data_IF_023716838023
#
_entry.id   IF_023716838023
#
_cell.length_a   1.000
_cell.length_b   1.000
_cell.length_c   1.000
_cell.angle_alpha   90.00
_cell.angle_beta   90.00
_cell.angle_gamma   90.00
#
_symmetry.space_group_name_H-M   'P 1'
#
loop_
_entity.id
_entity.type
_entity.pdbx_description
1 polymer ?
#
# COMPACT_ATOMS: atom_id res chain seq x y z
N UNK A 1 -5.06 11.15 12.83
CA UNK A 1 -5.88 10.17 12.79
C UNK A 1 -5.13 8.71 13.76
N UNK A 2 -5.89 7.91 13.81
CA UNK A 2 -5.43 6.88 14.71
C UNK A 2 -4.86 5.85 13.13
N UNK A 3 -3.60 5.44 13.59
CA UNK A 3 -2.73 4.69 12.28
C UNK A 3 -3.76 3.46 12.64
N UNK A 4 -3.80 2.25 11.34
CA UNK A 4 -4.08 1.03 11.46
C UNK A 4 -3.35 0.10 12.24
N UNK A 5 -3.95 -0.25 13.53
CA UNK A 5 -3.31 -1.41 14.14
C UNK A 5 -3.52 -2.64 13.03
N UNK A 6 -2.29 -3.32 12.38
CA UNK A 6 -2.56 -4.43 11.63
C UNK A 6 -2.00 -5.84 12.49
N UNK A 7 -2.68 -7.28 12.34
CA UNK A 7 -2.17 -7.94 13.20
C UNK A 7 -1.19 -8.50 11.77
N UNK A 8 0.04 -8.22 12.12
CA UNK A 8 1.40 -8.70 11.27
C UNK A 8 1.55 -10.14 10.82
N UNK A 9 1.08 -10.80 11.68
CA UNK A 9 1.51 -12.59 11.82
C UNK A 9 0.27 -12.59 10.78
N UNK A 10 -0.72 -12.23 10.91
CA UNK A 10 -1.96 -13.11 9.91
C UNK A 10 -1.92 -12.74 8.35
N UNK A 11 -1.42 -11.13 8.62
CA UNK A 11 -0.76 -10.81 7.10
C UNK A 11 -0.13 -11.45 6.30
N UNK A 12 1.24 -11.40 7.15
CA UNK A 12 2.20 -12.34 6.52
C UNK A 12 2.40 -13.47 5.93
N UNK A 13 1.75 -14.18 6.91
CA UNK A 13 0.33 -15.87 6.61
C UNK A 13 -0.26 -15.65 5.04
N UNK A 14 -1.02 -14.96 4.96
CA UNK A 14 -2.44 -14.73 3.78
C UNK A 14 -1.95 -13.45 2.49
N UNK A 15 -0.45 -13.31 2.77
CA UNK A 15 0.14 -12.31 1.94
C UNK A 15 0.97 -12.98 0.33
N UNK A 16 -0.06 -13.67 -0.09
CA UNK A 16 0.54 -14.55 -1.38
C UNK A 16 0.53 -13.15 -2.74
N UNK A 17 -0.62 -12.81 -2.71
CA UNK A 17 -0.60 -11.97 -3.83
C UNK A 17 0.50 -10.60 -3.76
N UNK A 18 0.72 -10.15 -2.26
CA UNK A 18 1.88 -9.04 -2.12
C UNK A 18 3.35 -9.57 -1.77
N UNK A 19 3.23 -10.68 -2.22
CA UNK A 19 4.39 -11.35 -2.01
C UNK A 19 5.38 -11.46 -3.72
N UNK A 20 4.38 -11.52 -4.55
CA UNK A 20 3.86 -11.93 -6.40
C UNK A 20 4.70 -10.24 -6.10
N UNK A 21 3.84 -9.48 -5.80
CA UNK A 21 4.08 -7.92 -5.85
C UNK A 21 5.30 -7.32 -5.59
N UNK A 22 5.71 -7.52 -4.79
CA UNK A 22 7.16 -7.62 -4.20
C UNK A 22 8.10 -8.14 -4.81
N UNK A 23 8.34 -9.07 -5.26
CA UNK A 23 9.23 -10.07 -6.28
C UNK A 23 9.31 -8.81 -7.89
N UNK A 24 7.89 -8.20 -8.73
CA UNK A 24 7.84 -7.36 -9.26
C UNK A 24 8.73 -6.07 -9.18
N UNK A 25 8.25 -5.68 -7.81
CA UNK A 25 8.79 -4.40 -7.67
C UNK A 25 10.47 -4.32 -7.55
N UNK A 26 10.99 -5.14 -6.70
CA UNK A 26 12.36 -5.74 -6.78
C UNK A 26 13.23 -5.86 -7.95
N UNK A 27 12.70 -6.43 -8.92
CA UNK A 27 13.28 -6.48 -9.96
C UNK A 27 13.36 -4.89 -10.90
N UNK A 28 12.38 -4.33 -10.70
CA UNK A 28 12.05 -3.02 -11.29
C UNK A 28 12.97 -2.06 -11.06
N UNK A 29 13.30 -1.96 -9.45
CA UNK A 29 14.29 -1.09 -8.84
C UNK A 29 15.78 -1.18 -9.09
N UNK A 30 16.01 0.02 -9.40
CA UNK A 30 17.49 0.33 -9.91
C UNK A 30 18.35 0.72 -9.12
N UNK A 31 19.10 0.01 -8.25
CA UNK A 31 19.90 0.29 -7.24
C UNK A 31 21.28 0.32 -7.41
N UNK A 32 22.29 1.09 -6.89
CA UNK A 32 23.24 1.11 -6.79
C UNK A 32 24.05 0.35 -5.25
N UNK A 33 25.27 0.03 -5.23
CA UNK A 33 25.93 -0.88 -3.76
C UNK A 33 25.67 0.02 -2.95
N UNK A 34 26.08 1.25 -3.00
CA UNK A 34 25.76 2.34 -1.96
C UNK A 34 25.04 3.18 -1.58
N UNK A 35 23.86 3.08 -2.25
CA UNK A 35 22.43 4.28 -2.24
C UNK A 35 21.72 3.75 -0.98
N UNK A 36 21.89 5.32 -0.40
CA UNK A 36 20.58 5.30 0.46
C UNK A 36 19.35 5.35 0.37
N UNK A 37 18.60 4.03 1.31
CA UNK A 37 16.83 4.06 0.64
C UNK A 37 16.18 4.19 1.82
N UNK A 38 15.02 5.15 1.56
CA UNK A 38 14.06 5.46 2.35
C UNK A 38 12.80 4.24 2.21
N UNK A 39 12.34 3.49 2.34
CA UNK A 39 11.44 2.65 2.44
C UNK A 39 9.67 3.22 3.52
N UNK A 40 9.10 3.60 2.57
CA UNK A 40 7.99 4.21 3.52
C UNK A 40 6.63 3.81 3.31
N UNK A 41 6.00 3.61 4.53
CA UNK A 41 5.14 2.09 4.58
C UNK A 41 5.95 0.53 4.46
N UNK A 42 6.42 0.42 5.26
CA UNK A 42 7.43 -0.70 5.12
C UNK A 42 6.71 -2.10 5.34
N UNK A 43 5.67 -2.23 6.23
CA UNK A 43 5.26 -3.16 7.04
C UNK A 43 5.81 -4.22 8.04
N UNK A 44 5.92 -5.53 7.25
CA UNK A 44 6.81 -6.41 8.19
C UNK A 44 8.10 -6.34 7.46
N UNK A 45 8.87 -5.30 6.80
CA UNK A 45 9.99 -4.99 6.89
C UNK A 45 10.80 -6.07 5.37
N UNK A 46 10.04 -6.86 5.05
CA UNK A 46 9.90 -8.28 3.96
C UNK A 46 10.80 -7.57 2.19
N UNK A 47 10.60 -6.49 1.86
CA UNK A 47 10.92 -5.76 1.02
C UNK A 47 12.08 -4.92 1.49
N UNK A 48 12.24 -4.08 2.18
CA UNK A 48 13.06 -3.39 2.95
C UNK A 48 14.31 -4.10 3.46
N UNK A 49 14.70 -5.39 3.39
CA UNK A 49 15.18 -6.49 3.79
C UNK A 49 16.10 -6.90 2.62
N UNK A 50 14.88 -6.72 1.85
CA UNK A 50 15.80 -7.75 0.40
C UNK A 50 16.43 -6.18 -0.46
N UNK A 51 16.14 -5.03 -0.32
CA UNK A 51 16.47 -3.54 -0.60
C UNK A 51 17.85 -3.54 -0.18
N UNK A 52 17.96 -3.64 1.23
CA UNK A 52 19.18 -3.70 1.82
C UNK A 52 20.77 -5.16 1.43
N UNK A 53 20.14 -6.20 1.02
CA UNK A 53 21.20 -7.33 0.57
C UNK A 53 20.99 -6.31 -0.78
N UNK A 54 20.47 -5.83 -1.50
CA UNK A 54 21.19 -5.12 -2.78
C UNK A 54 21.99 -3.65 -2.32
N UNK A 55 22.03 -3.31 -1.45
CA UNK A 55 22.53 -1.94 -1.10
C UNK A 55 24.02 -2.32 -0.01
N UNK A 56 24.68 -3.12 -0.49
CA UNK A 56 25.57 -3.67 1.27
C UNK A 56 26.43 -2.72 1.57
N UNK A 57 26.79 -1.38 0.86
CA UNK A 57 27.66 -0.50 1.15
C UNK A 57 26.61 0.94 1.42
N UNK A 58 25.66 0.72 1.40
CA UNK A 58 24.45 1.95 1.52
C UNK A 58 23.96 1.60 3.00
N UNK A 59 22.89 2.32 2.79
CA UNK A 59 21.69 2.23 4.53
C UNK A 59 20.23 2.37 4.02
N UNK A 60 19.71 1.13 4.23
CA UNK A 60 17.96 1.41 4.36
C UNK A 60 17.52 1.66 5.56
N UNK A 61 16.84 2.45 5.30
CA UNK A 61 15.76 2.67 6.86
C UNK A 61 14.31 2.46 6.33
N UNK A 62 13.74 1.60 6.89
CA UNK A 62 12.14 0.85 6.63
C UNK A 62 11.49 2.13 8.00
N UNK A 63 10.39 2.52 7.18
CA UNK A 63 9.45 3.08 8.43
C UNK A 63 8.00 3.01 8.44
N UNK A 64 7.13 2.23 9.04
CA UNK A 64 5.80 2.63 9.02
C UNK A 64 4.83 3.58 10.25
N UNK A 65 4.00 3.65 9.98
CA UNK A 65 3.09 3.94 11.18
C UNK A 65 2.16 3.06 11.91
N UNK A 66 2.18 1.70 11.83
CA UNK A 66 2.10 0.85 13.16
C UNK A 66 3.06 -0.12 13.32
N UNK A 67 3.23 0.22 14.98
CA UNK A 67 3.92 -0.11 15.77
C UNK A 67 4.21 -1.64 16.14
N UNK A 68 3.05 -2.53 15.06
CA UNK A 68 3.04 -3.64 15.46
C UNK A 68 3.62 -4.49 14.35
N UNK A 69 3.53 -3.31 13.08
CA UNK A 69 4.42 -4.03 11.65
C UNK A 69 6.17 -3.62 12.03
N UNK A 70 6.46 -2.23 12.89
CA UNK A 70 7.95 -2.31 13.13
C UNK A 70 8.92 -2.88 13.74
N UNK A 71 7.76 -3.72 14.84
CA UNK A 71 7.95 -4.50 15.76
C UNK A 71 8.50 -6.09 15.27
N UNK A 72 7.73 -6.44 14.13
CA UNK A 72 7.68 -7.43 13.17
C UNK A 72 9.50 -7.59 12.32
N UNK A 73 9.07 -6.61 12.18
CA UNK A 73 10.21 -5.66 10.99
C UNK A 73 11.15 -5.58 11.36
N UNK A 74 11.18 -5.25 12.65
CA UNK A 74 12.69 -5.30 13.87
C UNK A 74 13.64 -6.15 14.04
N UNK A 75 12.75 -7.67 13.42
CA UNK A 75 13.68 -9.03 14.01
C UNK A 75 14.62 -9.28 12.32
N UNK A 76 14.43 -7.87 11.82
CA UNK A 76 14.80 -8.34 10.24
C UNK A 76 16.56 -7.15 10.47
N UNK A 77 16.60 -6.30 11.85
CA UNK A 77 17.43 -5.55 11.85
C UNK A 77 19.12 -6.21 11.03
N UNK A 78 19.56 -5.12 10.59
CA UNK A 78 21.37 -5.74 9.99
C UNK A 78 21.98 -4.45 10.14
N UNK A 79 23.03 -4.50 9.91
CA UNK A 79 23.79 -3.15 10.44
C UNK A 79 24.21 -2.07 9.32
N UNK A 80 23.06 -2.53 8.47
CA UNK A 80 23.04 -1.44 7.23
C UNK A 80 21.60 -0.98 6.98
N UNK A 81 20.79 -1.36 7.99
CA UNK A 81 19.26 -1.77 7.55
C UNK A 81 18.47 -1.79 9.41
N UNK A 82 17.71 -0.19 9.35
CA UNK A 82 16.81 0.02 10.51
C UNK A 82 15.53 -0.09 10.38
N UNK A 83 14.89 -0.02 11.43
CA UNK A 83 13.56 0.20 11.42
C UNK A 83 12.79 1.05 12.30
N UNK A 84 12.06 2.26 11.85
CA UNK A 84 11.10 3.51 13.11
C UNK A 84 10.36 3.17 12.60
N UNK A 85 9.40 3.54 13.67
CA UNK A 85 7.86 4.28 13.78
C UNK A 85 7.78 5.54 13.24
N UNK A 86 6.97 5.69 11.65
CA UNK A 86 6.72 7.20 11.73
C UNK A 86 5.47 7.58 10.93
N UNK A 87 4.98 8.31 11.05
CA UNK A 87 4.47 8.73 10.24
C UNK A 87 4.47 9.42 8.72
N UNK A 88 3.91 9.08 7.68
CA UNK A 88 4.58 9.56 6.32
C UNK A 88 4.54 10.91 5.74
N UNK A 89 3.28 11.85 6.43
CA UNK A 89 3.25 12.77 6.49
C UNK A 89 3.98 14.17 7.28
N UNK A 90 5.68 13.28 7.85
CA UNK A 90 5.97 14.28 8.43
C UNK A 90 7.53 13.20 9.22
N UNK A 91 7.91 12.67 8.37
CA UNK A 91 8.81 12.37 7.83
C UNK A 91 10.51 12.62 8.47
N UNK A 92 10.80 12.58 9.70
CA UNK A 92 12.09 13.70 10.54
C UNK A 92 13.12 13.36 9.57
N UNK A 93 13.27 12.90 7.86
CA UNK A 93 14.50 13.40 7.30
C UNK A 93 14.45 14.17 6.61
N UNK A 94 15.76 14.85 6.19
CA UNK A 94 16.14 16.11 5.33
C UNK A 94 17.12 15.62 4.11
N UNK A 95 17.10 15.66 2.90
CA UNK A 95 17.95 15.47 2.13
C UNK A 95 18.93 14.53 2.74
N UNK A 96 18.65 13.44 2.77
CA UNK A 96 19.25 12.41 3.35
C UNK A 96 19.41 11.15 2.16
N UNK A 97 18.15 10.93 1.36
CA UNK A 97 18.60 9.54 0.35
C UNK A 97 18.54 9.43 -0.55
N UNK A 98 19.24 8.96 -1.45
CA UNK A 98 19.20 8.68 -3.03
C UNK A 98 18.15 8.46 -3.37
N UNK A 99 17.28 7.12 -2.86
CA UNK A 99 16.19 6.79 -3.26
C UNK A 99 14.86 6.75 -2.10
N UNK A 100 14.01 7.03 -2.28
CA UNK A 100 12.52 6.60 -1.41
C UNK A 100 11.83 6.01 -1.86
N UNK A 101 11.37 4.96 -1.44
CA UNK A 101 10.57 3.83 -2.37
C UNK A 101 8.91 4.13 -1.07
N UNK A 102 7.72 3.68 -1.77
CA UNK A 102 6.53 3.11 -0.88
C UNK A 102 5.77 2.49 -1.61
N UNK A 103 5.17 1.09 -1.60
CA UNK A 103 4.99 -0.14 -1.94
C UNK A 103 3.37 -0.08 -1.14
N UNK A 104 2.05 -0.08 -2.00
CA UNK A 104 0.99 -0.14 -1.36
C UNK A 104 0.76 0.32 0.18
N UNK A 105 1.35 1.32 0.33
CA UNK A 105 0.44 2.10 1.40
C UNK A 105 0.24 3.51 1.70
N UNK A 106 0.75 4.23 0.44
CA UNK A 106 0.25 6.03 0.08
C UNK A 106 -1.32 6.00 0.36
N UNK A 107 -1.93 5.16 -0.50
CA UNK A 107 -3.14 4.93 -0.26
C UNK A 107 -4.31 5.26 0.49
N UNK A 108 -3.31 4.20 1.70
CA UNK A 108 -4.03 4.42 3.04
C UNK A 108 -4.29 6.36 4.04
N UNK A 109 -3.57 7.16 3.03
CA UNK A 109 -3.39 8.44 3.19
C UNK A 109 -4.11 9.72 2.87
N UNK A 110 -5.41 9.89 3.76
CA UNK A 110 -5.95 11.02 2.70
C UNK A 110 -4.96 12.30 2.50
N UNK A 111 -3.90 12.45 3.11
CA UNK A 111 -3.28 13.73 2.96
C UNK A 111 -2.27 13.93 2.44
N UNK A 112 -2.46 13.35 0.82
CA UNK A 112 -1.80 13.09 0.11
C UNK A 112 -0.02 13.94 -0.12
N UNK A 113 -0.77 15.52 -0.03
CA UNK A 113 0.20 16.32 -0.37
C UNK A 113 1.40 16.60 0.63
N UNK A 114 0.75 16.39 2.44
CA UNK A 114 2.06 16.33 3.30
C UNK A 114 2.57 15.19 2.98
N UNK A 115 2.12 13.76 2.76
CA UNK A 115 3.38 12.71 2.36
C UNK A 115 4.42 13.43 0.94
N UNK A 116 4.00 13.26 0.46
CA UNK A 116 4.71 14.14 -1.21
C UNK A 116 5.55 15.34 -0.29
N UNK A 117 5.18 16.53 -0.18
CA UNK A 117 6.01 16.95 0.71
C UNK A 117 6.86 16.29 1.49
N UNK A 118 6.32 15.59 2.36
CA UNK A 118 7.97 14.96 3.42
C UNK A 118 8.59 14.22 2.92
N UNK A 119 7.81 13.17 1.65
CA UNK A 119 8.85 12.18 0.95
C UNK A 119 9.90 13.22 0.15
N UNK A 120 9.41 14.34 -0.38
CA UNK A 120 10.65 15.20 -1.56
C UNK A 120 11.30 15.96 -0.69
N UNK A 121 10.91 16.22 0.80
CA UNK A 121 11.99 16.94 2.07
C UNK A 121 13.56 15.55 2.22
N UNK A 122 12.25 14.07 2.12
CA UNK A 122 13.49 13.11 2.58
C UNK A 122 14.63 13.13 2.05
N UNK A 123 14.28 13.55 0.21
CA UNK A 123 15.00 12.92 -0.87
C UNK A 123 16.48 14.08 -1.23
N UNK A 124 17.26 13.46 -1.68
CA UNK A 124 18.50 14.25 -2.00
C UNK A 124 18.25 15.33 -3.21
N UNK A 125 18.86 16.52 -3.49
CA UNK A 125 18.80 17.13 -4.76
C UNK A 125 19.04 16.39 -5.60
N UNK A 126 17.98 16.08 -6.69
CA UNK A 126 18.47 14.97 -7.73
C UNK A 126 18.39 13.93 -7.96
N UNK A 127 18.00 13.09 -6.46
CA UNK A 127 17.38 12.01 -6.11
C UNK A 127 16.08 11.49 -6.67
N UNK A 128 15.62 10.57 -6.13
CA UNK A 128 14.58 9.96 -6.84
C UNK A 128 13.44 9.37 -5.80
N UNK A 129 11.81 9.36 -6.23
CA UNK A 129 11.24 8.59 -5.36
C UNK A 129 10.58 7.41 -6.49
N UNK A 130 10.20 6.33 -5.64
CA UNK A 130 9.37 5.12 -6.47
C UNK A 130 7.97 4.65 -5.74
N UNK A 131 7.58 5.27 -6.02
CA UNK A 131 5.78 4.82 -5.30
C UNK A 131 5.16 3.93 -6.50
N UNK A 132 4.39 2.86 -5.51
CA UNK A 132 3.49 2.18 -6.07
C UNK A 132 1.55 1.98 -5.02
N UNK A 133 1.02 2.06 -5.91
CA UNK A 133 -0.17 2.48 -4.71
C UNK A 133 -1.37 1.87 -5.82
N UNK A 134 -2.62 2.14 -5.06
CA UNK A 134 -3.75 1.56 -5.78
C UNK A 134 -4.36 3.07 -5.99
N UNK A 135 -4.63 3.28 -7.87
CA UNK A 135 -5.43 4.61 -8.11
C UNK A 135 -6.73 4.15 -8.56
N UNK A 136 -7.99 5.61 -8.69
CA UNK A 136 -8.75 5.37 -9.23
C UNK A 136 -8.52 4.37 -10.76
N UNK A 137 -9.74 3.90 -11.13
CA UNK A 137 -9.96 3.14 -12.06
C UNK A 137 -11.11 3.31 -12.70
N UNK A 138 -11.36 2.93 -14.14
CA UNK A 138 -12.24 2.53 -14.99
C UNK A 138 -13.91 1.76 -14.74
N UNK A 139 -12.72 0.48 -14.30
CA UNK A 139 -13.46 -0.87 -13.43
C UNK A 139 -13.88 -0.35 -12.83
N UNK A 140 -15.38 -1.22 -11.79
CA UNK A 140 -16.09 -0.54 -10.24
C UNK A 140 -14.32 -2.03 -9.90
N UNK A 141 -13.98 -1.52 -8.30
CA UNK A 141 -12.85 -2.21 -7.70
C UNK A 141 -13.96 -2.73 -6.40
N UNK A 142 -12.82 -3.81 -5.98
CA UNK A 142 -13.39 -4.28 -4.95
C UNK A 142 -13.58 -3.05 -3.94
N UNK A 143 -13.10 -2.18 -3.25
CA UNK A 143 -12.97 -1.04 -2.63
C UNK A 143 -14.48 0.19 -3.07
N UNK A 144 -15.06 -0.18 -3.93
CA UNK A 144 -15.90 0.40 -4.39
C UNK A 144 -17.40 -0.24 -3.66
N UNK A 145 -17.42 -1.71 -4.09
CA UNK A 145 -18.22 -2.63 -3.68
C UNK A 145 -18.37 -2.49 -2.47
N UNK A 146 -17.35 -2.49 -1.74
CA UNK A 146 -16.96 -2.42 -0.30
C UNK A 146 -17.55 -1.12 0.36
N UNK A 147 -17.53 -0.21 -0.26
CA UNK A 147 -17.90 1.56 0.05
C UNK A 147 -19.80 1.21 -0.29
N UNK A 148 -20.11 0.72 -1.24
CA UNK A 148 -21.84 0.03 -1.00
C UNK A 148 -22.56 -0.53 -0.13
N UNK A 149 -21.63 -1.38 -0.13
CA UNK A 149 -21.89 -2.66 0.76
C UNK A 149 -22.37 -2.17 2.06
N UNK A 150 -21.20 -1.26 2.96
CA UNK A 150 -21.50 -0.94 3.97
C UNK A 150 -22.25 0.22 4.22
N UNK A 151 -22.49 1.22 3.19
CA UNK A 151 -23.79 1.68 3.10
C UNK A 151 -25.08 1.17 3.17
N UNK A 152 -25.20 -0.21 2.38
CA UNK A 152 -26.29 -1.09 2.31
C UNK A 152 -27.52 -1.10 3.29
N UNK A 153 -28.85 -1.25 3.33
CA UNK A 153 -29.73 -1.52 4.94
C UNK A 153 -29.00 -2.23 5.18
N UNK A 154 -28.79 -3.31 5.21
CA UNK A 154 -27.67 -4.29 6.22
C UNK A 154 -27.03 -3.92 7.11
N UNK A 155 -26.11 -2.77 6.41
CA UNK A 155 -25.11 -2.63 7.07
C UNK A 155 -24.64 -1.13 7.79
N UNK A 156 -25.74 -0.41 6.98
CA UNK A 156 -25.32 1.30 7.55
C UNK A 156 -25.74 1.14 8.64
N UNK A 157 -25.57 0.66 9.41
CA UNK A 157 -25.97 1.30 10.82
C UNK A 157 -24.65 1.25 11.81
N UNK A 158 -23.71 -0.07 11.38
CA UNK A 158 -22.49 -0.11 12.24
C UNK A 158 -21.27 0.78 11.56
N UNK A 159 -21.75 1.70 10.46
CA UNK A 159 -20.83 2.98 9.89
C UNK A 159 -21.24 4.20 9.79
N UNK A 160 -21.91 4.84 10.75
CA UNK A 160 -22.81 5.78 11.17
C UNK A 160 -21.57 7.05 10.79
N UNK A 161 -20.22 6.89 11.66
CA UNK A 161 -19.45 7.94 11.59
C UNK A 161 -18.25 6.79 11.30
N UNK A 162 -18.38 6.43 9.85
CA UNK A 162 -17.14 5.72 10.06
C UNK A 162 -16.47 6.40 8.10
N UNK A 163 -15.11 7.02 7.87
CA UNK A 163 -14.80 7.18 6.20
C UNK A 163 -14.13 6.58 6.12
N UNK A 164 -14.31 5.94 5.03
CA UNK A 164 -13.36 5.45 3.89
C UNK A 164 -11.45 5.19 4.31
N UNK A 165 -10.97 4.51 4.67
CA UNK A 165 -9.74 4.95 5.13
C UNK A 165 -8.92 4.70 3.40
N UNK A 166 -9.33 4.45 2.43
CA UNK A 166 -8.55 4.92 1.43
C UNK A 166 -9.11 6.11 0.21
N UNK A 167 -7.82 6.15 0.03
CA UNK A 167 -7.84 7.61 -1.22
C UNK A 167 -7.00 7.36 -2.48
N UNK A 168 -8.26 7.30 -3.21
CA UNK A 168 -7.85 6.62 -4.95
C UNK A 168 -7.93 7.64 -5.44
N UNK A 169 -6.93 8.50 -6.16
CA UNK A 169 -6.61 9.57 -7.02
C UNK A 169 -6.21 8.68 -8.62
N UNK A 170 -7.15 9.89 -9.52
CA UNK A 170 -6.24 9.34 -11.08
C UNK A 170 -4.77 9.33 -11.10
N UNK A 171 -4.42 8.82 -12.10
CA UNK A 171 -3.02 9.55 -12.61
C UNK A 171 -2.61 11.29 -13.20
N UNK A 172 -3.79 11.67 -13.38
CA UNK A 172 -3.96 13.41 -13.15
C UNK A 172 -3.88 13.89 -12.11
N UNK A 173 -4.85 13.55 -10.97
CA UNK A 173 -4.76 13.98 -9.42
C UNK A 173 -3.56 13.87 -8.86
N UNK A 174 -3.25 12.53 -9.25
CA UNK A 174 -1.64 12.41 -8.34
C UNK A 174 -0.16 12.83 -8.88
N UNK A 175 -0.65 13.27 -10.42
CA UNK A 175 0.51 13.54 -11.06
C UNK A 175 1.06 15.58 -10.74
N UNK A 176 -0.54 16.00 -10.72
CA UNK A 176 -0.63 17.51 -9.86
C UNK A 176 -0.07 17.12 -8.59
N UNK A 177 -0.42 16.61 -7.39
CA UNK A 177 0.20 17.00 -6.30
C UNK A 177 1.33 16.44 -6.34
N UNK A 178 1.87 15.73 -6.94
CA UNK A 178 3.36 14.81 -7.14
C UNK A 178 4.04 16.70 -7.31
N UNK A 179 3.83 16.96 -8.24
CA UNK A 179 4.47 18.05 -8.86
C UNK A 179 3.97 19.77 -8.02
N UNK A 180 3.33 19.95 -7.55
CA UNK A 180 2.99 20.78 -6.07
C UNK A 180 3.82 20.32 -4.91
N UNK A 181 4.40 19.35 -5.12
CA UNK A 181 5.21 18.83 -4.22
C UNK A 181 6.69 19.15 -4.34
N UNK A 182 7.14 19.63 -5.26
CA UNK A 182 8.62 20.02 -5.91
C UNK A 182 9.18 18.57 -6.62
N UNK A 183 8.15 17.83 -7.04
CA UNK A 183 8.62 16.71 -7.33
C UNK A 183 8.77 16.56 -9.35
N UNK A 184 9.37 16.76 -10.38
CA UNK A 184 9.59 16.52 -11.38
C UNK A 184 8.71 14.64 -11.91
N UNK A 185 7.77 14.27 -12.37
CA UNK A 185 7.36 12.80 -13.29
C UNK A 185 8.21 12.72 -13.90
N UNK A 186 8.70 11.40 -14.00
CA UNK A 186 10.19 10.72 -14.87
C UNK A 186 9.12 9.80 -15.34
N UNK A 187 7.96 9.01 -14.87
CA UNK A 187 7.07 8.19 -15.58
C UNK A 187 5.87 8.04 -14.44
N UNK A 188 4.95 7.54 -15.09
CA UNK A 188 3.53 7.25 -14.47
C UNK A 188 2.68 6.00 -15.10
N UNK A 189 2.41 5.01 -14.91
CA UNK A 189 2.10 4.23 -15.65
C UNK A 189 0.32 3.58 -14.80
N UNK A 190 -0.49 3.18 -15.25
CA UNK A 190 -1.51 2.61 -14.51
C UNK A 190 -1.34 0.96 -15.13
N UNK A 191 -1.48 0.40 -14.73
CA UNK A 191 -1.74 -1.42 -15.36
C UNK A 191 -2.81 -1.85 -14.65
N UNK A 192 -3.84 -2.57 -15.80
CA UNK A 192 -4.95 -3.55 -14.96
C UNK A 192 -4.08 -4.62 -14.77
N UNK A 193 -4.47 -5.35 -13.76
CA UNK A 193 -3.59 -6.44 -12.69
C UNK A 193 -4.85 -7.55 -12.62
N UNK A 194 -4.67 -8.76 -12.53
CA UNK A 194 -5.43 -9.99 -12.11
C UNK A 194 -4.84 -10.59 -11.23
N UNK A 195 -5.42 -11.44 -9.99
CA UNK A 195 -4.68 -12.14 -9.58
C UNK A 195 -5.69 -13.35 -9.19
N UNK A 196 -5.39 -14.86 -9.24
CA UNK A 196 -6.43 -15.85 -9.38
C UNK A 196 -6.11 -16.57 -7.77
N UNK A 197 -7.46 -16.52 -6.38
CA UNK A 197 -7.06 -17.14 -5.58
C UNK A 197 -7.08 -18.48 -5.40
N UNK A 198 -7.75 -19.21 -6.64
CA UNK A 198 -7.99 -20.44 -6.93
C UNK A 198 -8.93 -20.72 -6.10
N UNK A 199 -9.70 -20.39 -5.09
CA UNK A 199 -10.59 -20.70 -4.15
C UNK A 199 -11.00 -19.93 -3.27
N UNK A 200 -12.33 -19.77 -2.67
CA UNK A 200 -13.16 -18.87 -2.18
C UNK A 200 -12.36 -18.79 -0.72
N UNK A 201 -12.08 -19.60 -0.64
CA UNK A 201 -11.14 -19.74 0.79
C UNK A 201 -9.87 -18.79 0.66
N UNK A 202 -9.19 -18.94 0.23
CA UNK A 202 -8.08 -17.99 -0.35
C UNK A 202 -8.33 -16.41 -0.43
N UNK A 203 -9.50 -16.39 -1.34
CA UNK A 203 -9.60 -14.84 -1.56
C UNK A 203 -10.61 -13.82 -0.11
N UNK A 204 -10.96 -15.42 0.06
CA UNK A 204 -11.70 -14.85 2.08
C UNK A 204 -10.75 -14.53 2.63
N UNK A 205 -9.51 -15.07 2.86
CA UNK A 205 -8.45 -14.75 4.14
C UNK A 205 -7.68 -13.87 3.27
N UNK A 206 -7.14 -13.14 2.32
CA UNK A 206 -6.75 -11.74 1.94
C UNK A 206 -7.79 -11.37 2.08
N UNK A 207 -9.17 -10.94 2.01
CA UNK A 207 -9.84 -10.10 2.48
C UNK A 207 -10.06 -9.65 3.17
N UNK A 208 -9.64 -10.81 4.47
CA UNK A 208 -10.15 -10.29 6.17
C UNK A 208 -8.95 -9.70 6.36
N UNK A 209 -7.57 -9.74 5.70
CA UNK A 209 -6.94 -8.88 6.52
C UNK A 209 -6.85 -7.68 5.71
N UNK A 210 -7.15 -7.60 4.27
CA UNK A 210 -7.02 -6.47 3.73
C UNK A 210 -8.31 -5.32 3.92
N UNK A 211 -9.57 -5.45 4.59
CA UNK A 211 -10.88 -4.59 5.06
C UNK A 211 -10.46 -4.93 6.27
N UNK A 212 -9.50 -5.04 7.40
CA UNK A 212 -9.73 -4.68 8.95
C UNK A 212 -10.28 -3.99 9.01
N UNK A 213 -10.17 -2.79 8.35
CA UNK A 213 -10.35 -1.22 8.82
C UNK A 213 -12.07 -1.32 9.48
N UNK A 214 -12.75 -2.11 7.76
CA UNK A 214 -14.38 -1.94 8.01
C UNK A 214 -14.98 -3.23 9.24
N UNK A 215 -14.25 -3.92 8.77
CA UNK A 215 -14.55 -5.43 10.00
C UNK A 215 -14.43 -4.81 11.51
N UNK A 216 -13.52 -4.88 12.19
CA UNK A 216 -13.39 -4.18 12.83
C UNK A 216 -14.68 -3.13 14.06
N UNK A 217 -15.47 -2.67 12.93
CA UNK A 217 -16.32 -1.47 13.63
C UNK A 217 -18.35 -2.58 13.70
N UNK A 218 -17.44 -4.03 13.20
CA UNK A 218 -18.02 -5.12 13.08
C UNK A 218 -18.62 -5.69 14.47
N UNK A 219 -19.47 -6.49 15.39
CA UNK A 219 -19.70 -7.09 16.53
C UNK A 219 -18.63 -8.57 15.16
N UNK A 220 -18.30 -9.71 16.37
CA UNK A 220 -17.05 -10.59 15.67
C UNK A 220 -18.12 -11.75 15.19
N UNK A 221 -19.09 -12.12 15.52
CA UNK A 221 -20.14 -13.15 14.77
C UNK A 221 -20.54 -12.28 13.59
N UNK A 222 -20.57 -11.09 12.92
CA UNK A 222 -21.07 -10.18 11.84
C UNK A 222 -19.56 -9.84 10.92
N UNK A 223 -18.43 -10.29 11.09
CA UNK A 223 -17.28 -9.87 10.33
C UNK A 223 -17.45 -10.90 9.21
N UNK A 224 -17.54 -12.07 9.01
CA UNK A 224 -17.27 -13.46 8.27
C UNK A 224 -18.43 -13.00 7.34
N UNK A 225 -19.80 -13.19 7.74
CA UNK A 225 -20.98 -12.31 7.24
C UNK A 225 -20.93 -11.28 5.93
N UNK A 226 -20.13 -10.19 6.34
CA UNK A 226 -19.97 -9.08 6.14
C UNK A 226 -19.12 -9.09 4.64
N UNK A 227 -17.97 -9.51 5.11
CA UNK A 227 -17.14 -10.39 4.06
C UNK A 227 -17.11 -10.73 2.38
N UNK A 228 -18.36 -12.15 3.40
CA UNK A 228 -18.68 -12.61 2.64
C UNK A 228 -19.87 -11.69 1.22
N UNK A 229 -20.80 -10.98 1.62
CA UNK A 229 -21.93 -9.97 1.15
C UNK A 229 -20.81 -9.25 0.05
N UNK A 230 -19.34 -8.48 1.09
CA UNK A 230 -18.61 -8.15 -0.33
C UNK A 230 -18.19 -8.85 -1.06
N UNK A 231 -17.77 -9.74 -1.33
CA UNK A 231 -17.10 -10.71 -1.75
C UNK A 231 -18.47 -11.20 -3.14
N UNK A 232 -19.18 -11.45 -2.62
CA UNK A 232 -20.62 -12.03 -3.67
C UNK A 232 -21.03 -10.78 -4.62
N UNK A 233 -20.82 -9.52 -4.09
CA UNK A 233 -21.35 -8.37 -4.76
C UNK A 233 -20.25 -8.53 -5.56
N UNK A 234 -18.82 -7.94 -5.35
CA UNK A 234 -18.12 -8.32 -6.17
C UNK A 234 -17.72 -9.26 -6.78
N UNK A 235 -18.25 -10.41 -7.01
CA UNK A 235 -18.11 -11.33 -8.36
C UNK A 235 -19.41 -10.58 -9.08
N UNK A 236 -20.51 -10.59 -9.09
CA UNK A 236 -21.72 -10.49 -9.44
C UNK A 236 -20.71 -8.83 -10.80
N UNK A 237 -19.90 -8.44 -10.53
CA UNK A 237 -19.44 -6.66 -11.28
C UNK A 237 -18.24 -7.45 -12.28
N UNK A 238 -17.48 -8.26 -11.22
CA UNK A 238 -15.98 -8.24 -11.72
C UNK A 238 -16.29 -9.77 -12.50
N UNK A 239 -16.67 -10.47 -12.37
CA UNK A 239 -17.19 -12.17 -13.39
C UNK A 239 -17.50 -11.56 -14.49
N UNK A 240 -16.43 -11.90 -15.45
CA UNK A 240 -16.95 -11.77 -16.72
C UNK A 240 -16.79 -12.57 -17.78
N UNK A 241 -16.45 -14.12 -17.07
CA UNK A 241 -16.32 -15.20 -18.23
C UNK A 241 -16.51 -16.55 -16.48
N UNK A 242 -16.47 -17.75 -17.19
CA UNK A 242 -16.30 -18.33 -16.15
C UNK A 242 -15.35 -19.10 -15.76
N UNK A 243 -14.70 -19.17 -14.82
CA UNK A 243 -13.78 -19.75 -13.71
C UNK A 243 -12.98 -18.41 -13.17
N UNK A 244 -13.49 -17.16 -13.13
CA UNK A 244 -13.11 -16.18 -12.91
C UNK A 244 -13.55 -15.60 -11.50
N UNK A 245 -14.54 -16.82 -10.70
CA UNK A 245 -15.31 -16.39 -9.45
C UNK A 245 -14.36 -16.20 -8.03
N UNK A 246 -13.28 -16.27 -8.32
CA UNK A 246 -12.16 -16.35 -7.17
C UNK A 246 -11.43 -14.71 -7.88
N UNK A 247 -10.98 -14.38 -9.03
CA UNK A 247 -10.31 -13.82 -9.24
C UNK A 247 -10.56 -12.32 -9.18
N UNK A 248 -9.09 -11.45 -8.37
CA UNK A 248 -9.51 -10.18 -8.24
C UNK A 248 -8.56 -9.29 -9.14
N UNK A 249 -9.87 -8.48 -9.69
CA UNK A 249 -9.13 -7.53 -10.36
C UNK A 249 -8.59 -6.35 -9.90
N UNK A 250 -7.55 -5.61 -10.17
CA UNK A 250 -7.08 -4.54 -9.37
C UNK A 250 -6.47 -3.42 -10.58
N UNK A 251 -6.41 -1.67 -10.46
CA UNK A 251 -5.62 -1.05 -10.95
C UNK A 251 -4.28 -1.14 -10.15
N UNK A 252 -2.83 -0.88 -10.63
CA UNK A 252 -2.05 -0.94 -9.97
C UNK A 252 -1.24 0.85 -10.78
N UNK A 253 -1.32 1.66 -9.90
CA UNK A 253 -0.60 3.09 -10.42
C UNK A 253 1.50 2.90 -9.68
N UNK A 254 2.17 2.57 -11.11
CA UNK A 254 3.70 3.26 -10.19
C UNK A 254 3.87 4.39 -10.70
N UNK A 255 4.71 5.10 -10.24
CA UNK A 255 4.98 6.49 -9.93
C UNK A 255 6.55 6.64 -9.68
N UNK A 256 7.37 6.92 -10.63
CA UNK A 256 8.72 7.64 -11.06
C UNK A 256 8.72 9.28 -10.88
N UNK A 257 9.35 9.28 -9.89
CA UNK A 257 9.68 11.10 -9.47
C UNK A 257 11.07 11.07 -9.27
N UNK A 258 11.55 12.64 -9.81
CA UNK A 258 12.78 13.39 -9.74
C UNK A 258 12.51 14.46 -8.87
N UNK A 259 13.33 14.22 -7.66
CA UNK A 259 13.87 15.75 -6.71
C UNK A 259 14.45 16.52 -7.59
N UNK A 260 14.26 18.04 -7.68
CA UNK A 260 14.35 19.42 -8.79
C UNK A 260 15.79 19.65 -7.79
N UNK A 261 17.16 19.92 -8.50
CA UNK A 261 18.21 19.99 -7.42
C UNK A 261 17.97 21.91 -6.78
#
# INVERSE_FOLDING_TARGET
MPTTEWNAELYRERSSLQQAMAVEVLQALKLTSSDRVLDVGCGDGRITSEIARRVPNGCVVGVDASSNMIELASQKIRPNLHFDVADARALPFSNEFDLVVSFNALHWIHEQDLALASIHRSVKPGGTAHLRLVPMGARKSIETVLEETRNSPTWSKYFCDFRDPYLRLTEEEYCLLAQKSGFRIERVQTESKTWDFRTQKEFFAFSSVTIVEWTKRLPESLRSPFINDVLDRYRAVAVEKEGEENTFKFYQMTVLLKALA
#
